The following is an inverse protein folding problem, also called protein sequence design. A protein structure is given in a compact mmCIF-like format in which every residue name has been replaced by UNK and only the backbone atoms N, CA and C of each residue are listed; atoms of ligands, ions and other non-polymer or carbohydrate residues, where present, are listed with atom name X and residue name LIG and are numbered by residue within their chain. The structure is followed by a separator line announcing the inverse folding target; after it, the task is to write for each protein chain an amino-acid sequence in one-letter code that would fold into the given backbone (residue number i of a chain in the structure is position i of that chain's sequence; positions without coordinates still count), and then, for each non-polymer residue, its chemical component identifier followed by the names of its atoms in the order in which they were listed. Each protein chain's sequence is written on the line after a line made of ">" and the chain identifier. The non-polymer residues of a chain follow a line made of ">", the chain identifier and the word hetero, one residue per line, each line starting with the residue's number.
data_IF_643521667079
#
_entry.id   IF_643521667079
#
_cell.length_a   1.000
_cell.length_b   1.000
_cell.length_c   1.000
_cell.angle_alpha   90.00
_cell.angle_beta   90.00
_cell.angle_gamma   90.00
#
_symmetry.space_group_name_H-M   'P 1'
#
loop_
_entity.id
_entity.type
_entity.pdbx_description
1 polymer ?
#
# COMPACT_ATOMS: atom_id res chain seq x y z
N UNK A 1 35.83 -17.98 35.28
CA UNK A 1 34.57 -16.45 35.40
C UNK A 1 34.74 -15.50 34.75
N UNK A 2 35.86 -15.21 34.21
CA UNK A 2 36.13 -13.84 33.06
C UNK A 2 35.52 -14.06 31.81
N UNK A 3 36.22 -15.10 31.38
CA UNK A 3 35.62 -15.78 29.99
C UNK A 3 34.27 -15.58 30.04
N UNK A 4 32.95 -16.10 31.22
CA UNK A 4 31.43 -16.42 31.10
C UNK A 4 31.06 -15.24 30.67
N UNK A 5 32.19 -14.20 31.75
CA UNK A 5 31.30 -12.70 31.20
C UNK A 5 31.39 -12.07 30.08
N UNK A 6 32.55 -12.43 29.77
CA UNK A 6 32.52 -11.61 28.09
C UNK A 6 32.01 -12.33 27.51
N UNK A 7 31.50 -13.59 27.40
CA UNK A 7 30.47 -14.15 26.90
C UNK A 7 29.06 -14.19 26.92
N UNK A 8 28.26 -13.08 28.29
CA UNK A 8 27.39 -13.16 28.56
C UNK A 8 27.41 -11.03 28.18
N UNK A 9 28.27 -10.63 28.13
CA UNK A 9 28.33 -9.00 27.21
C UNK A 9 27.90 -9.48 25.39
N UNK A 10 28.35 -10.44 25.11
CA UNK A 10 28.43 -10.46 23.66
C UNK A 10 26.88 -10.98 22.96
N UNK A 11 26.42 -11.29 24.01
CA UNK A 11 24.43 -11.46 23.95
C UNK A 11 23.57 -10.71 24.54
N UNK A 12 24.22 -9.97 25.52
CA UNK A 12 23.41 -9.05 25.68
C UNK A 12 23.23 -7.32 24.98
N UNK A 13 24.62 -7.57 24.24
CA UNK A 13 24.37 -6.65 23.04
C UNK A 13 24.09 -6.64 21.81
N UNK A 14 22.81 -7.41 21.68
CA UNK A 14 22.29 -8.31 20.48
C UNK A 14 21.01 -7.78 21.08
N UNK A 15 20.56 -6.42 20.25
CA UNK A 15 19.17 -5.65 20.21
C UNK A 15 18.36 -7.09 19.06
N UNK A 16 18.09 -7.72 19.46
CA UNK A 16 16.92 -8.98 18.50
C UNK A 16 16.14 -7.75 17.93
N UNK A 17 16.16 -7.43 16.82
CA UNK A 17 15.12 -6.69 15.70
C UNK A 17 14.22 -7.92 15.47
N UNK A 18 13.31 -8.34 16.87
CA UNK A 18 11.97 -8.86 15.83
C UNK A 18 11.78 -8.42 14.59
N UNK A 19 11.23 -8.89 13.74
CA UNK A 19 10.38 -8.48 12.72
C UNK A 19 9.01 -8.26 13.81
N UNK A 20 8.42 -6.79 13.71
CA UNK A 20 7.45 -7.11 14.28
C UNK A 20 6.47 -7.13 12.86
N UNK A 21 5.32 -8.42 13.76
CA UNK A 21 4.66 -9.07 13.03
C UNK A 21 3.74 -8.03 12.34
N UNK A 22 3.72 -7.38 11.08
CA UNK A 22 2.69 -6.99 10.40
C UNK A 22 1.04 -7.78 11.01
N UNK A 23 0.67 -6.84 11.44
CA UNK A 23 -1.30 -6.86 12.10
C UNK A 23 -1.77 -6.51 11.63
N UNK A 24 -2.98 -7.26 10.72
CA UNK A 24 -3.90 -6.38 9.82
C UNK A 24 -4.83 -4.90 10.63
N UNK A 25 -4.79 -3.98 10.81
CA UNK A 25 -5.82 -2.93 11.30
C UNK A 25 -7.09 -2.18 10.55
N UNK A 26 -7.81 -2.07 11.14
CA UNK A 26 -8.87 -1.00 10.55
C UNK A 26 -8.67 -0.12 9.79
N UNK A 27 -8.84 0.72 8.85
CA UNK A 27 -8.77 1.42 7.57
C UNK A 27 -9.29 2.78 8.29
N UNK A 28 -8.19 3.77 8.42
CA UNK A 28 -8.77 5.10 9.35
C UNK A 28 -8.81 6.02 8.19
N UNK A 29 -7.84 6.10 7.51
CA UNK A 29 -7.30 6.58 6.15
C UNK A 29 -9.10 7.54 5.18
N UNK A 30 -9.23 8.80 5.21
CA UNK A 30 -10.63 8.84 4.83
C UNK A 30 -11.21 8.84 3.26
N UNK A 31 -9.84 8.84 2.80
CA UNK A 31 -10.22 8.86 0.98
C UNK A 31 -10.07 7.62 0.95
N UNK A 32 -9.61 6.69 2.01
CA UNK A 32 -9.92 5.34 1.58
C UNK A 32 -11.04 5.10 2.17
N UNK A 33 -11.90 4.97 2.55
CA UNK A 33 -13.08 4.62 3.41
C UNK A 33 -14.13 3.89 2.17
N UNK A 34 -14.68 2.72 2.20
CA UNK A 34 -15.58 2.43 1.71
C UNK A 34 -15.16 1.61 0.22
N UNK A 35 -13.49 0.81 0.09
CA UNK A 35 -13.30 1.08 -0.89
C UNK A 35 -13.61 -1.09 -1.34
N UNK A 36 -14.86 -1.41 -1.02
CA UNK A 36 -14.90 -3.08 -0.67
C UNK A 36 -14.11 -3.94 0.41
N UNK A 37 -12.85 -3.35 1.00
CA UNK A 37 -12.29 -4.20 2.10
C UNK A 37 -12.40 -2.54 3.25
N UNK A 38 -11.73 -3.47 4.75
CA UNK A 38 -12.18 -2.64 5.63
C UNK A 38 -10.25 -3.09 6.49
N UNK A 39 -10.02 -3.74 6.19
CA UNK A 39 -8.49 -4.44 6.74
C UNK A 39 -7.01 -3.56 6.01
N UNK A 40 -6.20 -2.83 6.35
CA UNK A 40 -4.96 -2.91 5.58
C UNK A 40 -3.94 -3.60 7.06
N UNK A 41 -2.67 -2.74 6.23
CA UNK A 41 -1.50 -3.46 7.73
C UNK A 41 -0.38 -2.05 7.58
N UNK A 42 0.69 -1.59 7.91
CA UNK A 42 1.36 -0.84 7.87
C UNK A 42 2.89 -1.58 8.59
N UNK A 43 3.95 -1.57 8.27
CA UNK A 43 3.95 -0.38 7.15
C UNK A 43 3.49 -0.71 5.74
N UNK A 44 3.23 0.11 4.74
CA UNK A 44 2.79 -0.65 3.34
C UNK A 44 4.45 -0.45 2.67
N UNK A 45 3.88 -0.25 1.21
CA UNK A 45 5.33 -0.24 0.49
C UNK A 45 6.41 1.14 -0.16
N UNK A 46 5.72 2.39 0.34
CA UNK A 46 6.42 3.36 0.77
C UNK A 46 6.93 3.68 2.48
N UNK A 47 7.19 2.79 2.94
CA UNK A 47 7.48 3.04 4.48
C UNK A 47 6.69 3.72 5.73
N UNK A 48 5.05 4.14 5.09
CA UNK A 48 4.66 4.65 6.09
C UNK A 48 4.31 3.43 7.29
N UNK A 49 4.34 4.41 8.52
CA UNK A 49 4.68 3.80 9.83
C UNK A 49 3.19 3.64 9.91
N UNK A 50 2.19 4.74 9.63
CA UNK A 50 0.74 5.31 10.46
C UNK A 50 -0.39 5.34 9.41
N UNK A 51 -1.17 5.69 9.32
CA UNK A 51 -2.43 5.60 8.12
C UNK A 51 -2.43 7.59 8.32
N UNK A 52 -1.93 7.91 9.67
CA UNK A 52 -2.35 9.49 9.36
C UNK A 52 -1.16 10.21 8.21
N UNK A 53 0.00 9.71 8.14
CA UNK A 53 1.24 10.02 7.43
C UNK A 53 0.67 9.41 5.93
N UNK A 54 0.11 8.15 5.71
CA UNK A 54 -0.73 7.90 4.81
C UNK A 54 -1.44 8.71 4.15
N UNK A 55 -2.76 9.44 5.54
CA UNK A 55 -3.79 10.53 4.79
C UNK A 55 -3.05 11.41 4.22
N UNK A 56 -2.07 11.96 4.76
CA UNK A 56 -1.57 12.94 4.56
C UNK A 56 -1.33 13.57 3.12
N UNK A 57 -0.06 12.37 2.59
CA UNK A 57 0.39 12.08 1.15
C UNK A 57 -0.89 11.63 -0.04
N UNK A 58 -1.92 10.80 0.50
CA UNK A 58 -2.48 10.21 -0.66
C UNK A 58 -3.81 11.53 -0.76
N UNK A 59 -4.28 12.41 0.47
CA UNK A 59 -5.17 13.70 -0.06
C UNK A 59 -4.41 14.75 -0.96
N UNK A 60 -3.00 14.75 -1.43
CA UNK A 60 -2.25 15.21 -2.52
C UNK A 60 -3.47 14.90 -4.25
N UNK A 61 -3.00 13.76 -4.23
CA UNK A 61 -3.91 13.33 -5.62
C UNK A 61 -5.18 13.82 -5.38
N UNK A 62 -6.05 14.52 -4.29
CA UNK A 62 -7.57 14.71 -4.58
C UNK A 62 -8.13 15.31 -5.41
N UNK A 63 -6.83 16.60 -5.95
CA UNK A 63 -7.71 16.84 -7.27
C UNK A 63 -7.51 16.26 -9.05
N UNK A 64 -6.44 14.82 -8.51
CA UNK A 64 -6.22 14.41 -9.55
C UNK A 64 -7.84 13.20 -9.63
N UNK A 65 -8.22 12.79 -8.54
CA UNK A 65 -9.04 12.29 -8.21
C UNK A 65 -10.80 12.76 -8.90
N UNK A 66 -11.01 13.93 -8.42
CA UNK A 66 -11.69 15.28 -8.46
C UNK A 66 -12.06 15.50 -10.03
N UNK A 67 -11.05 15.53 -10.88
CA UNK A 67 -10.55 15.43 -12.03
C UNK A 67 -11.40 14.55 -13.03
N UNK A 68 -11.46 13.58 -12.32
CA UNK A 68 -12.03 11.72 -12.88
C UNK A 68 -11.34 11.88 -14.09
N UNK A 69 -9.83 11.54 -14.22
CA UNK A 69 -9.39 11.77 -15.66
C UNK A 69 -9.12 9.75 -15.62
N UNK A 70 -9.19 9.85 -14.77
CA UNK A 70 -9.39 7.84 -14.82
C UNK A 70 -10.26 7.04 -13.80
N UNK A 71 -11.72 6.05 -14.41
CA UNK A 71 -12.51 5.88 -13.41
C UNK A 71 -11.62 4.83 -11.81
N UNK A 72 -10.44 4.37 -12.61
CA UNK A 72 -9.52 3.40 -11.81
C UNK A 72 -8.85 4.06 -10.38
N UNK A 73 -8.67 5.40 -10.62
CA UNK A 73 -7.16 6.51 -10.05
C UNK A 73 -7.29 6.20 -8.04
N UNK A 74 -9.03 6.81 -8.11
CA UNK A 74 -8.81 6.43 -7.10
C UNK A 74 -9.00 4.96 -6.42
N UNK A 75 -9.27 3.85 -6.63
CA UNK A 75 -9.12 2.70 -6.34
C UNK A 75 -7.85 2.14 -5.99
N UNK A 76 -6.90 2.42 -6.76
CA UNK A 76 -5.47 2.32 -7.56
C UNK A 76 -4.49 2.76 -6.52
N UNK A 77 -4.96 3.94 -5.92
CA UNK A 77 -4.30 5.15 -5.02
C UNK A 77 -4.64 4.20 -3.24
N UNK A 78 -6.00 4.04 -3.45
CA UNK A 78 -6.09 3.42 -1.98
C UNK A 78 -5.71 1.84 -2.12
N UNK A 79 -5.40 1.06 -3.23
CA UNK A 79 -4.74 -0.33 -3.40
C UNK A 79 -3.05 -0.13 -3.01
N UNK A 80 -2.29 0.86 -3.36
CA UNK A 80 -1.04 1.66 -3.12
C UNK A 80 -0.83 2.00 -1.89
N UNK A 81 -2.20 2.49 -1.32
CA UNK A 81 -1.79 2.99 -0.04
C UNK A 81 -1.66 2.76 1.50
N UNK A 82 -2.81 1.17 0.89
CA UNK A 82 -3.46 0.94 2.21
C UNK A 82 -4.41 -0.59 1.42
N UNK A 83 -2.89 -1.51 1.19
CA UNK A 83 -3.63 -2.86 0.37
C UNK A 83 -4.46 -3.29 1.48
N UNK A 84 -4.68 -4.34 0.97
CA UNK A 84 -5.99 -5.16 1.59
C UNK A 84 -4.74 -5.97 1.99
N UNK A 85 -5.27 -6.33 3.43
CA UNK A 85 -5.13 -7.15 4.40
C UNK A 85 -5.77 -7.93 4.51
N UNK A 86 -5.41 -9.37 4.47
CA UNK A 86 -6.28 -10.69 5.54
C UNK A 86 -5.58 -11.23 6.34
N UNK A 87 -7.01 -10.98 7.25
CA UNK A 87 -5.95 -11.27 8.95
C UNK A 87 -6.11 -12.64 9.14
N UNK A 88 -6.64 -13.63 8.44
CA UNK A 88 -6.78 -15.42 8.44
C UNK A 88 -5.80 -15.53 7.65
N UNK A 89 -5.32 -14.97 6.75
CA UNK A 89 -3.86 -15.94 6.02
C UNK A 89 -2.78 -14.93 6.27
N UNK A 90 -2.19 -14.76 7.60
CA UNK A 90 -1.03 -14.56 8.05
C UNK A 90 -0.46 -13.52 8.31
N UNK A 91 -1.74 -12.61 7.68
CA UNK A 91 -1.65 -10.55 7.86
C UNK A 91 -1.09 -10.45 6.14
N UNK A 92 -0.70 -11.12 5.61
CA UNK A 92 -0.81 -10.80 3.95
C UNK A 92 -1.39 -10.17 3.47
N UNK A 93 -0.81 -8.84 2.98
CA UNK A 93 -0.96 -7.94 2.17
C UNK A 93 -1.32 -8.48 0.19
N UNK A 94 -1.98 -7.95 -0.08
CA UNK A 94 -2.85 -8.13 -1.53
C UNK A 94 -2.09 -6.40 -2.43
N UNK A 95 -1.44 -6.43 -3.10
CA UNK A 95 -1.23 -5.48 -4.00
C UNK A 95 -1.95 -4.92 -5.16
N UNK A 96 -1.99 -3.70 -6.06
CA UNK A 96 -2.62 -3.72 -6.98
C UNK A 96 -1.82 -4.35 -8.07
N UNK A 97 -2.71 -5.45 -8.86
CA UNK A 97 -2.26 -5.34 -10.45
C UNK A 97 -1.90 -4.47 -10.89
N UNK A 98 -0.67 -5.10 -11.85
CA UNK A 98 -0.16 -4.01 -13.17
C UNK A 98 -0.94 -3.21 -14.10
N UNK A 99 -2.22 -4.28 -14.60
CA UNK A 99 -3.37 -3.27 -15.33
C UNK A 99 -4.14 -2.53 -14.80
N UNK A 100 -4.31 -2.54 -13.12
CA UNK A 100 -5.48 -1.07 -12.60
C UNK A 100 -4.01 -0.37 -12.74
N UNK A 101 -2.87 -0.15 -12.47
CA UNK A 101 -1.85 0.67 -12.41
C UNK A 101 -2.13 1.48 -13.51
N UNK A 102 -1.96 0.61 -14.66
CA UNK A 102 -1.92 1.05 -16.53
C UNK A 102 -3.42 1.91 -16.70
N UNK A 103 -4.36 1.58 -16.07
CA UNK A 103 -5.66 1.83 -16.47
C UNK A 103 -5.63 3.34 -16.27
N UNK A 104 -5.21 3.24 -14.63
CA UNK A 104 -5.29 4.57 -13.92
C UNK A 104 -4.19 5.71 -14.54
N UNK A 105 -3.24 5.00 -14.52
CA UNK A 105 -2.25 6.18 -15.72
C UNK A 105 -2.29 6.61 -16.97
N UNK A 106 -3.10 5.89 -17.90
CA UNK A 106 -3.63 6.09 -19.04
C UNK A 106 -4.28 7.30 -18.98
N UNK A 107 -5.41 7.16 -17.99
CA UNK A 107 -6.41 8.50 -17.91
C UNK A 107 -5.64 9.51 -17.64
N UNK A 108 -4.92 9.56 -16.39
CA UNK A 108 -4.25 10.76 -15.39
C UNK A 108 -2.90 11.41 -16.19
N UNK A 109 -1.58 10.88 -16.86
CA UNK A 109 -0.92 10.92 -16.96
C UNK A 109 -0.78 11.99 -17.65
N UNK A 110 -1.10 12.18 -19.18
CA UNK A 110 -1.42 12.68 -19.63
C UNK A 110 -1.98 14.65 -19.19
N UNK A 111 -3.15 14.28 -18.01
CA UNK A 111 -3.58 15.50 -17.32
C UNK A 111 -2.13 16.07 -16.31
N UNK A 112 -1.52 15.04 -15.63
CA UNK A 112 -0.40 15.70 -15.17
C UNK A 112 0.61 15.78 -16.53
N UNK A 113 0.68 15.68 -16.92
CA UNK A 113 1.77 16.36 -17.82
C UNK A 113 1.77 17.51 -18.82
N UNK A 114 0.45 17.96 -18.43
CA UNK A 114 -0.14 19.30 -19.22
C UNK A 114 0.41 20.53 -18.11
N UNK A 115 0.37 19.94 -16.92
CA UNK A 115 1.12 20.27 -15.71
C UNK A 115 2.29 20.65 -15.26
N UNK A 116 3.06 20.04 -16.27
CA UNK A 116 4.78 19.92 -15.83
C UNK A 116 4.50 19.05 -14.80
N UNK A 117 3.58 18.18 -14.56
CA UNK A 117 3.80 16.99 -13.42
C UNK A 117 3.92 15.45 -14.11
N UNK A 118 4.75 14.70 -13.45
CA UNK A 118 4.76 13.46 -13.75
C UNK A 118 4.01 12.70 -13.36
N UNK A 119 3.77 11.27 -14.03
CA UNK A 119 3.51 9.75 -13.25
C UNK A 119 4.69 9.50 -12.02
N UNK A 120 4.29 9.85 -10.83
CA UNK A 120 5.27 9.48 -10.04
C UNK A 120 6.34 7.63 -10.21
N UNK A 121 7.31 7.57 -9.91
CA UNK A 121 8.14 6.83 -10.50
C UNK A 121 7.86 5.66 -9.15
N UNK A 122 7.71 6.31 -7.46
CA UNK A 122 6.89 5.47 -6.89
C UNK A 122 5.72 4.50 -7.08
N UNK A 123 5.00 5.11 -8.00
CA UNK A 123 3.64 4.70 -8.69
C UNK A 123 4.03 4.10 -9.84
N UNK A 124 5.15 3.51 -10.22
CA UNK A 124 4.97 3.13 -11.59
C UNK A 124 4.87 1.66 -12.07
N UNK A 125 3.97 1.39 -12.74
CA UNK A 125 3.23 -0.08 -13.26
C UNK A 125 3.64 -1.26 -13.50
N UNK A 126 5.46 -0.94 -13.84
CA UNK A 126 6.40 -2.17 -14.14
C UNK A 126 6.76 -2.82 -12.54
N UNK A 127 6.99 -1.91 -11.59
CA UNK A 127 6.61 -2.50 -10.10
C UNK A 127 5.79 -3.96 -9.76
N UNK A 128 4.63 -3.59 -10.46
CA UNK A 128 3.43 -4.03 -10.08
C UNK A 128 3.12 -5.63 -10.73
N UNK A 129 3.02 -6.38 -9.93
CA UNK A 129 2.69 -7.95 -10.46
C UNK A 129 1.65 -8.43 -11.47
N UNK A 130 1.82 -9.19 -12.83
CA UNK A 130 0.82 -9.59 -13.51
C UNK A 130 -0.12 -10.48 -12.84
N UNK A 131 -1.35 -10.55 -12.88
CA UNK A 131 -2.30 -11.35 -11.88
C UNK A 131 -2.08 -12.61 -12.50
N UNK A 132 -0.72 -13.00 -13.22
CA UNK A 132 -0.91 -14.60 -13.56
C UNK A 132 0.55 -15.31 -12.95
N UNK A 133 1.51 -14.31 -12.23
CA UNK A 133 2.11 -14.68 -11.38
C UNK A 133 1.87 -14.57 -10.10
N UNK A 134 1.27 -13.73 -9.56
CA UNK A 134 1.40 -13.33 -7.99
C UNK A 134 -0.35 -12.79 -7.95
N UNK A 135 -1.00 -13.19 -7.03
CA UNK A 135 -2.19 -12.97 -6.19
C UNK A 135 -2.02 -11.11 -6.37
N UNK A 136 -3.04 -10.22 -7.11
CA UNK A 136 -3.03 -9.15 -7.10
C UNK A 136 -4.55 -8.69 -7.04
N UNK A 137 -4.71 -7.14 -6.93
CA UNK A 137 -6.43 -6.87 -6.77
C UNK A 137 -6.42 -5.97 -8.40
N UNK A 138 -7.17 -5.97 -8.95
CA UNK A 138 -7.75 -5.13 -10.28
C UNK A 138 -8.73 -4.36 -10.30
N UNK A 139 -9.36 -4.52 -9.09
CA UNK A 139 -10.60 -3.76 -9.37
C UNK A 139 -11.37 -4.01 -7.51
N UNK A 140 -12.36 -2.99 -7.43
CA UNK A 140 -13.13 -2.51 -6.16
C UNK A 140 -13.37 -4.13 -5.72
N UNK A 141 -13.41 -5.03 -4.53
CA UNK A 141 -14.12 -6.39 -3.82
C UNK A 141 -15.48 -5.71 -4.13
N UNK A 142 -16.22 -6.54 -4.28
CA UNK A 142 -17.67 -6.59 -4.39
C UNK A 142 -18.26 -5.80 -3.32
N UNK A 143 -19.11 -5.12 -2.43
CA UNK A 143 -19.43 -4.58 -1.55
C UNK A 143 -20.06 -5.90 -0.67
N UNK A 144 -20.50 -6.75 -1.53
CA UNK A 144 -21.69 -7.98 -0.91
C UNK A 144 -21.62 -9.23 -2.12
N UNK A 145 -20.66 -10.13 -1.28
CA UNK A 145 -21.04 -11.65 -1.86
C UNK A 145 -22.02 -11.99 -1.33
N UNK A 146 -23.12 -12.53 -1.60
CA UNK A 146 -24.83 -13.26 -1.51
C UNK A 146 -23.98 -14.80 -1.99
#
# INVERSE_FOLDING_TARGET
>A
MRILIILFLLIAGQSLCFPQQQQCQRITVPTCLNMGYNMTSVPNRFHHQRQDEISLEVHQYLPLINAKCSPDLHFFLCAMYVPICLPDFNHQTIPPCRSLCESAKRGCEQLMNRFSYFWPVDLACDQLPERQEVLCVDSPPPKNCK
#
